data_IF_379918662271
#
_entry.id   IF_379918662271
#
_cell.length_a   1.000
_cell.length_b   1.000
_cell.length_c   1.000
_cell.angle_alpha   90.00
_cell.angle_beta   90.00
_cell.angle_gamma   90.00
#
_symmetry.space_group_name_H-M   'P 1'
#
loop_
_entity.id
_entity.type
_entity.pdbx_description
1 polymer ?
#
# COMPACT_ATOMS: atom_id res chain seq x y z
N UNK A 1 -15.56 6.59 15.03
CA UNK A 1 -15.38 5.96 13.30
C UNK A 1 -14.31 4.68 13.46
N UNK A 2 -14.37 3.34 12.68
CA UNK A 2 -13.13 2.60 12.85
C UNK A 2 -12.18 3.13 11.78
N UNK A 3 -12.40 4.03 11.31
CA UNK A 3 -11.47 4.35 10.47
C UNK A 3 -10.92 6.08 10.85
N UNK A 4 -11.02 6.03 11.76
CA UNK A 4 -10.45 7.52 12.12
C UNK A 4 -9.04 7.34 12.72
N UNK A 5 -8.48 6.60 13.44
CA UNK A 5 -7.25 5.82 13.99
C UNK A 5 -6.53 5.59 12.70
N UNK A 6 -7.07 5.02 11.86
CA UNK A 6 -6.17 4.94 10.88
C UNK A 6 -5.86 6.02 10.12
N UNK A 7 -6.62 6.81 9.56
CA UNK A 7 -6.94 8.21 8.85
C UNK A 7 -5.43 9.15 9.82
N UNK A 8 -5.98 9.29 10.85
CA UNK A 8 -5.05 10.17 11.81
C UNK A 8 -3.48 9.45 11.83
N UNK A 9 -3.34 8.12 11.66
CA UNK A 9 -2.35 7.98 11.56
C UNK A 9 -1.35 8.00 10.52
N UNK A 10 -2.20 8.23 9.16
CA UNK A 10 -1.61 8.18 8.02
C UNK A 10 -1.10 9.72 7.86
N UNK A 11 -2.09 10.70 8.18
CA UNK A 11 -1.68 11.94 8.45
C UNK A 11 -0.25 12.15 9.15
N UNK A 12 -0.16 11.89 10.18
CA UNK A 12 1.09 12.09 11.01
C UNK A 12 2.49 11.11 10.37
N UNK A 13 2.25 10.22 9.36
CA UNK A 13 3.32 9.38 8.63
C UNK A 13 3.51 9.76 7.36
N UNK A 14 2.57 10.98 7.02
CA UNK A 14 2.67 11.47 5.77
C UNK A 14 3.54 12.92 6.20
N UNK A 15 3.11 13.90 7.73
CA UNK A 15 4.25 14.84 8.15
C UNK A 15 5.47 14.07 8.10
N UNK A 16 5.81 12.75 8.95
CA UNK A 16 7.02 12.28 9.25
C UNK A 16 7.75 12.14 7.95
N UNK A 17 6.81 11.86 6.69
CA UNK A 17 7.48 11.43 5.33
C UNK A 17 8.09 13.23 4.38
N UNK A 18 7.03 13.59 4.62
CA UNK A 18 7.95 15.07 4.36
C UNK A 18 8.95 16.07 4.66
N UNK A 19 9.12 15.33 6.23
CA UNK A 19 10.49 16.20 7.32
C UNK A 19 11.40 15.20 7.14
N UNK A 20 11.62 13.84 5.97
CA UNK A 20 12.35 13.19 6.28
C UNK A 20 12.54 13.16 4.64
N UNK A 21 11.76 13.58 3.68
CA UNK A 21 12.27 12.90 2.27
C UNK A 21 12.11 14.34 1.48
N UNK A 22 11.03 15.11 1.95
CA UNK A 22 11.03 16.38 1.13
C UNK A 22 12.33 17.49 0.82
N UNK A 23 13.31 17.21 1.61
CA UNK A 23 14.27 18.11 0.96
C UNK A 23 15.26 17.34 0.36
N UNK A 24 14.93 15.68 -0.25
CA UNK A 24 16.00 15.24 -1.03
C UNK A 24 16.20 15.93 -2.55
N UNK A 25 17.03 15.52 -2.97
CA UNK A 25 17.56 15.99 -4.70
C UNK A 25 16.69 14.67 -5.40
N UNK A 26 16.29 15.15 -6.45
CA UNK A 26 16.31 14.04 -7.45
C UNK A 26 16.89 12.85 -7.82
N UNK A 27 18.82 13.32 -7.58
CA UNK A 27 19.77 12.26 -7.36
C UNK A 27 19.92 11.22 -6.26
N UNK A 28 19.13 11.81 -5.19
CA UNK A 28 19.18 11.41 -3.84
C UNK A 28 17.95 10.23 -3.49
N UNK A 29 17.23 10.47 -4.09
CA UNK A 29 15.55 9.93 -4.43
C UNK A 29 15.74 8.86 -5.36
N UNK A 30 16.35 9.23 -6.53
CA UNK A 30 16.87 7.71 -7.24
C UNK A 30 18.10 7.00 -6.87
N UNK A 31 18.80 6.93 -6.00
CA UNK A 31 20.27 6.27 -5.90
C UNK A 31 19.86 5.54 -5.04
N UNK A 32 20.47 4.50 -5.85
CA UNK A 32 20.74 2.90 -5.21
C UNK A 32 21.98 2.29 -4.82
N UNK A 33 22.11 1.84 -3.43
CA UNK A 33 23.21 1.63 -2.97
C UNK A 33 24.14 0.46 -4.15
N UNK A 34 23.27 -0.47 -4.74
CA UNK A 34 23.62 -1.53 -5.74
C UNK A 34 22.53 -2.27 -6.56
N UNK A 35 22.45 -2.67 -7.12
CA UNK A 35 21.65 -3.68 -8.44
C UNK A 35 20.18 -3.80 -8.17
N UNK A 36 20.44 -4.39 -6.84
CA UNK A 36 19.24 -5.48 -6.22
C UNK A 36 18.51 -4.54 -5.41
N UNK A 37 19.33 -4.04 -4.60
CA UNK A 37 18.24 -2.66 -3.54
C UNK A 37 17.44 -1.52 -4.65
N UNK A 38 16.33 -1.83 -4.11
CA UNK A 38 15.27 -0.49 -4.59
C UNK A 38 15.72 0.96 -3.99
N UNK A 39 15.92 1.65 -4.34
CA UNK A 39 15.90 3.69 -4.33
C UNK A 39 14.98 3.82 -3.74
N UNK A 40 14.87 5.11 -3.03
CA UNK A 40 13.98 5.75 -2.40
C UNK A 40 12.57 6.17 -2.89
N UNK A 41 12.64 6.27 -4.39
CA UNK A 41 11.78 6.15 -5.58
C UNK A 41 10.95 5.37 -5.64
N UNK A 42 12.05 3.99 -5.73
CA UNK A 42 11.21 2.40 -6.33
C UNK A 42 10.36 2.17 -4.70
N UNK A 43 10.87 2.10 -3.36
CA UNK A 43 10.27 2.11 -2.24
C UNK A 43 8.85 2.97 -2.15
N UNK A 44 8.76 4.31 -2.57
CA UNK A 44 7.85 5.06 -2.89
C UNK A 44 6.64 4.32 -4.12
N UNK A 45 6.81 3.93 -4.81
CA UNK A 45 6.01 3.95 -6.09
C UNK A 45 5.73 2.12 -5.61
N UNK A 46 6.63 1.30 -4.89
CA UNK A 46 6.10 0.23 -4.25
C UNK A 46 5.03 0.23 -3.28
N UNK A 47 4.64 0.87 -2.72
CA UNK A 47 3.77 1.80 -1.94
C UNK A 47 2.31 2.38 -2.27
N UNK A 48 2.98 3.10 -3.42
CA UNK A 48 1.44 3.04 -4.25
C UNK A 48 0.82 1.90 -5.08
N UNK A 49 1.34 1.18 -5.71
CA UNK A 49 1.55 0.17 -6.64
C UNK A 49 0.42 -1.01 -5.84
N UNK A 50 0.55 -1.31 -4.37
CA UNK A 50 0.17 -1.88 -3.52
C UNK A 50 -0.96 -1.71 -3.13
N UNK A 51 -1.27 -0.28 -2.58
CA UNK A 51 -2.21 0.23 -2.34
C UNK A 51 -3.09 0.43 -3.38
N UNK A 52 -2.92 1.58 -4.73
CA UNK A 52 -3.86 1.25 -5.90
C UNK A 52 -4.28 -0.19 -6.50
N UNK A 53 -3.53 -1.43 -6.00
CA UNK A 53 -4.02 -2.74 -6.17
C UNK A 53 -5.54 -3.32 -5.23
N UNK A 54 -5.78 -2.29 -4.59
CA UNK A 54 -6.93 -2.80 -3.66
C UNK A 54 -8.07 -1.81 -3.74
N UNK A 55 -8.27 -0.63 -4.55
CA UNK A 55 -8.79 0.32 -5.02
C UNK A 55 -10.16 -0.30 -5.81
N UNK A 56 -9.80 -0.79 -6.66
CA UNK A 56 -11.13 -1.40 -7.80
C UNK A 56 -11.88 -2.82 -6.94
N UNK A 57 -10.87 -3.21 -5.90
CA UNK A 57 -11.53 -4.31 -5.03
C UNK A 57 -12.68 -3.57 -4.06
N UNK A 58 -12.00 -2.46 -3.47
CA UNK A 58 -13.14 -2.06 -2.50
C UNK A 58 -14.66 -1.34 -3.37
N UNK A 59 -14.20 -0.85 -4.27
CA UNK A 59 -15.25 -0.46 -5.33
C UNK A 59 -16.47 -1.30 -5.93
N UNK A 60 -15.79 -3.01 -6.23
CA UNK A 60 -15.93 -3.82 -6.98
C UNK A 60 -17.17 -4.79 -5.72
N UNK A 61 -16.61 -4.37 -4.39
CA UNK A 61 -17.43 -4.79 -3.31
C UNK A 61 -18.66 -4.03 -2.90
N UNK A 62 -18.50 -2.64 -2.93
CA UNK A 62 -19.51 -1.27 -3.11
C UNK A 62 -20.32 -1.88 -4.02
N UNK A 63 -19.95 -2.15 -5.14
CA UNK A 63 -21.12 -1.90 -6.35
C UNK A 63 -21.95 -3.25 -6.55
N UNK A 64 -21.69 -4.42 -5.27
CA UNK A 64 -22.48 -5.81 -5.41
C UNK A 64 -21.53 -6.56 -6.55
N UNK A 65 -20.73 -6.16 -7.14
CA UNK A 65 -20.26 -6.66 -8.96
C UNK A 65 -19.08 -8.00 -8.38
N UNK A 66 -18.85 -7.81 -7.21
CA UNK A 66 -17.30 -8.39 -6.97
C UNK A 66 -18.60 -10.37 -6.86
N UNK A 67 -17.79 -11.31 -7.52
CA UNK A 67 -17.88 -12.95 -7.66
C UNK A 67 -17.00 -13.17 -6.97
N UNK A 68 -17.27 -13.68 -5.65
CA UNK A 68 -16.62 -14.79 -5.03
C UNK A 68 -16.12 -15.94 -5.99
N UNK A 69 -14.50 -16.30 -5.80
CA UNK A 69 -14.52 -17.57 -6.47
C UNK A 69 -15.12 -18.54 -4.97
N UNK A 70 -14.93 -20.32 -6.13
CA UNK A 70 -15.79 -20.94 -5.36
C UNK A 70 -15.10 -21.45 -4.06
N UNK A 71 -13.53 -21.47 -4.09
CA UNK A 71 -12.80 -21.58 -2.67
C UNK A 71 -13.14 -20.32 -1.58
N UNK A 72 -13.66 -19.11 -1.76
CA UNK A 72 -14.20 -18.34 -0.88
C UNK A 72 -15.51 -18.70 -0.14
N UNK A 73 -15.93 -20.06 -0.41
CA UNK A 73 -16.91 -20.07 0.30
C UNK A 73 -16.58 -22.05 1.20
N UNK A 74 -15.52 -21.81 1.29
CA UNK A 74 -14.60 -22.95 1.75
C UNK A 74 -14.20 -22.31 2.89
N UNK A 75 -14.80 -22.38 4.19
CA UNK A 75 -14.56 -21.24 5.11
C UNK A 75 -13.20 -21.72 6.42
N UNK A 76 -12.81 -23.26 5.58
CA UNK A 76 -11.60 -23.40 6.50
C UNK A 76 -10.34 -22.91 5.41
N UNK A 77 -10.62 -22.71 4.72
CA UNK A 77 -9.18 -21.85 3.70
C UNK A 77 -9.53 -20.42 3.96
N UNK A 78 -10.63 -20.00 4.08
CA UNK A 78 -10.86 -18.51 3.93
C UNK A 78 -9.94 -18.42 5.36
N UNK A 79 -10.46 -19.06 6.73
CA UNK A 79 -9.63 -19.03 7.86
C UNK A 79 -8.61 -18.83 8.02
N UNK A 80 -7.70 -20.00 7.61
CA UNK A 80 -6.53 -20.42 7.22
C UNK A 80 -5.63 -19.18 6.48
N UNK A 81 -6.18 -18.86 5.12
CA UNK A 81 -5.49 -17.78 4.73
C UNK A 81 -5.68 -16.73 5.45
N UNK A 82 -6.89 -16.21 6.22
CA UNK A 82 -6.83 -14.37 7.42
C UNK A 82 -6.00 -14.69 8.10
N UNK A 83 -5.96 -16.12 8.81
CA UNK A 83 -4.58 -15.96 10.10
C UNK A 83 -2.93 -16.20 9.36
N UNK A 84 -2.77 -16.47 8.14
CA UNK A 84 -1.69 -16.40 7.14
C UNK A 84 -1.36 -14.91 7.13
N UNK A 85 -2.67 -14.37 6.71
CA UNK A 85 -2.12 -12.72 5.82
C UNK A 85 -2.14 -11.81 7.47
N UNK A 86 -2.61 -11.97 8.40
CA UNK A 86 -3.26 -11.44 10.42
C UNK A 86 -1.24 -11.26 10.42
N UNK A 87 -1.11 -12.72 10.74
CA UNK A 87 0.28 -13.03 11.30
C UNK A 87 1.64 -12.37 10.14
N UNK A 88 1.36 -12.62 9.12
CA UNK A 88 2.65 -11.94 8.05
C UNK A 88 2.70 -10.59 8.36
N UNK A 89 1.43 -9.78 8.81
CA UNK A 89 1.55 -7.81 9.12
C UNK A 89 2.04 -7.48 10.17
N UNK A 90 1.79 -8.19 11.34
CA UNK A 90 2.25 -8.27 12.80
C UNK A 90 3.57 -7.69 12.93
N UNK A 91 3.93 -7.05 14.05
CA UNK A 91 5.37 -6.06 13.81
C UNK A 91 6.22 -7.23 14.51
N UNK A 92 6.01 -7.75 14.71
CA UNK A 92 6.61 -9.36 15.63
C UNK A 92 7.28 -10.33 14.93
N UNK A 93 7.29 -10.09 13.25
CA UNK A 93 7.05 -10.97 12.41
C UNK A 93 8.65 -10.72 12.08
N UNK A 94 9.56 -11.75 11.91
CA UNK A 94 10.73 -11.79 11.12
C UNK A 94 11.14 -11.89 10.18
N UNK A 95 10.11 -12.98 9.17
CA UNK A 95 10.03 -13.70 7.62
C UNK A 95 9.65 -13.00 6.57
N UNK A 96 10.95 -12.52 6.16
CA UNK A 96 10.75 -11.86 5.05
C UNK A 96 10.08 -12.26 3.99
N UNK A 97 8.99 -11.84 3.47
CA UNK A 97 8.05 -12.07 2.08
C UNK A 97 8.72 -11.40 0.64
N UNK A 98 8.59 -12.34 -0.42
CA UNK A 98 9.40 -11.80 -1.93
C UNK A 98 7.80 -10.73 -2.39
N UNK A 99 8.17 -9.85 -2.73
CA UNK A 99 7.02 -9.08 -3.39
C UNK A 99 6.52 -9.81 -4.78
N UNK A 100 5.62 -9.79 -5.01
CA UNK A 100 4.52 -10.01 -6.08
C UNK A 100 4.91 -9.25 -7.22
N UNK A 101 5.01 -10.03 -8.38
CA UNK A 101 5.45 -9.09 -9.11
C UNK A 101 4.78 -7.78 -9.83
N UNK A 102 3.60 -7.52 -9.62
CA UNK A 102 2.66 -6.69 -9.93
C UNK A 102 2.63 -5.04 -9.11
N UNK A 103 3.51 -5.84 -7.88
CA UNK A 103 3.38 -4.36 -6.92
C UNK A 103 5.01 -4.15 -7.19
N UNK A 104 6.03 -4.78 -8.26
CA UNK A 104 7.46 -4.18 -8.31
C UNK A 104 7.35 -2.78 -8.59
N UNK A 105 8.17 -1.96 -8.18
CA UNK A 105 8.55 -1.15 -9.28
C UNK A 105 9.09 -1.02 -10.76
N UNK A 106 8.50 0.23 -11.56
CA UNK A 106 9.43 0.06 -13.15
C UNK A 106 10.93 0.32 -12.58
N UNK A 107 11.83 -0.29 -13.37
CA UNK A 107 13.13 0.31 -13.40
C UNK A 107 13.43 1.60 -14.14
N UNK A 108 12.58 1.97 -15.19
CA UNK A 108 12.21 3.14 -15.48
C UNK A 108 12.72 4.80 -14.65
N UNK A 109 13.91 5.18 -14.29
CA UNK A 109 14.07 6.64 -13.89
C UNK A 109 13.43 7.38 -14.39
N UNK A 110 11.85 7.60 -15.31
CA UNK A 110 11.24 8.74 -15.27
C UNK A 110 11.31 10.03 -14.57
N UNK A 111 11.93 10.91 -14.77
CA UNK A 111 11.42 12.35 -14.14
C UNK A 111 10.00 13.01 -13.69
N UNK A 112 9.52 11.48 -13.13
CA UNK A 112 8.25 11.89 -12.30
C UNK A 112 8.47 12.63 -10.69
N UNK A 113 7.90 13.05 -10.51
CA UNK A 113 7.99 13.79 -8.94
C UNK A 113 7.61 12.79 -8.19
N UNK A 114 8.32 11.66 -7.84
CA UNK A 114 7.66 11.06 -6.76
C UNK A 114 7.18 10.97 -5.63
N UNK A 115 7.95 11.86 -4.70
CA UNK A 115 7.73 12.29 -3.69
C UNK A 115 6.05 13.35 -3.35
N UNK A 116 5.96 14.19 -4.46
CA UNK A 116 4.44 14.75 -4.74
C UNK A 116 3.23 13.93 -4.86
N UNK A 117 3.61 12.95 -6.01
CA UNK A 117 2.76 11.39 -6.46
C UNK A 117 2.28 11.00 -4.69
N UNK A 118 3.33 10.52 -4.15
CA UNK A 118 3.25 9.53 -3.11
C UNK A 118 2.50 10.74 -2.27
N UNK A 119 2.44 11.57 -1.62
CA UNK A 119 1.95 12.84 -0.96
C UNK A 119 0.11 12.67 -1.51
N UNK A 120 0.30 13.28 -2.27
CA UNK A 120 -1.23 12.62 -3.25
C UNK A 120 -1.57 11.48 -3.47
N UNK A 121 -1.18 10.39 -3.28
CA UNK A 121 -1.60 9.02 -2.88
C UNK A 121 -2.15 8.74 -1.52
N UNK A 122 -1.31 9.44 -0.56
CA UNK A 122 -1.50 9.74 0.58
C UNK A 122 -2.93 10.04 0.95
N UNK A 123 -3.15 11.14 0.35
CA UNK A 123 -4.90 11.39 0.57
C UNK A 123 -5.60 10.94 -0.46
N UNK A 124 -5.39 10.20 -1.33
CA UNK A 124 -6.42 9.19 -2.27
C UNK A 124 -6.52 8.09 -1.46
N UNK A 125 -5.68 7.47 -0.38
CA UNK A 125 -5.83 6.33 0.31
C UNK A 125 -6.77 6.85 1.89
N UNK A 126 -6.21 7.91 2.10
CA UNK A 126 -6.92 8.36 3.46
C UNK A 126 -8.31 8.55 2.57
N UNK A 127 -9.10 8.96 1.96
CA UNK A 127 -10.25 9.17 0.94
C UNK A 127 -10.41 8.03 0.82
N UNK A 128 -10.10 7.14 0.41
CA UNK A 128 -10.70 5.29 0.06
C UNK A 128 -11.22 4.82 1.74
N UNK A 129 -10.09 4.74 2.73
CA UNK A 129 -10.23 4.62 4.06
C UNK A 129 -11.73 4.92 4.42
N UNK A 130 -11.75 6.28 4.63
CA UNK A 130 -13.17 7.09 5.57
C UNK A 130 -14.09 6.50 4.63
N UNK A 131 -14.27 6.32 3.00
CA UNK A 131 -15.32 6.01 2.40
C UNK A 131 -15.55 4.70 2.58
N UNK A 132 -14.43 3.83 3.16
CA UNK A 132 -15.19 2.10 3.19
C UNK A 132 -15.62 2.24 4.13
N UNK A 133 -16.06 2.77 5.58
CA UNK A 133 -16.85 3.06 6.85
C UNK A 133 -18.26 2.20 6.34
N UNK A 134 -18.73 2.23 5.70
CA UNK A 134 -19.57 1.60 5.33
C UNK A 134 -19.56 0.00 4.59
N UNK A 135 -18.36 -0.57 4.36
CA UNK A 135 -18.07 -1.93 4.34
C UNK A 135 -17.77 -2.47 5.66
N UNK A 136 -17.95 -1.89 6.96
CA UNK A 136 -17.18 -2.74 7.68
C UNK A 136 -18.23 -3.41 8.69
N UNK A 137 -19.04 -2.75 8.30
CA UNK A 137 -20.32 -3.30 9.25
C UNK A 137 -21.28 -4.40 8.75
#
# INVERSE_FOLDING_TARGET
MYTQEFTHRLDELTKKFRKTFGELSEREIHWKPDVETWSVAQNLKHLILINESYFPMIDRLRNKDHRKPFTANLGFLVNFFGKVILKSVQPETSKKTKTFSIWKPSEDNASEDILEKFIEHQEKLKKKILESEDLLK
#
